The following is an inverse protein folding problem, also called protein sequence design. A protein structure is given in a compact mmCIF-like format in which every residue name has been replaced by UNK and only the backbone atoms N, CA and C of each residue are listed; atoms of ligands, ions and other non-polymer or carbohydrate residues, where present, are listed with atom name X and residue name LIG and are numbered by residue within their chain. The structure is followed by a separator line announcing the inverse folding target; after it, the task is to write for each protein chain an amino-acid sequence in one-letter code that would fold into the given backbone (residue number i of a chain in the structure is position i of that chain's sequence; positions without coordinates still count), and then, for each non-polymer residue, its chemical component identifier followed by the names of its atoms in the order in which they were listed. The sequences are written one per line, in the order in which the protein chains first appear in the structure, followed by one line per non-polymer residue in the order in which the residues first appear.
data_IF_415758061960
#
_entry.id   IF_415758061960
#
_cell.length_a   1.000
_cell.length_b   1.000
_cell.length_c   1.000
_cell.angle_alpha   90.00
_cell.angle_beta   90.00
_cell.angle_gamma   90.00
#
_symmetry.space_group_name_H-M   'P 1'
#
loop_
_entity.id
_entity.type
_entity.pdbx_description
1 polymer ?
#
# COMPACT_ATOMS: atom_id res chain seq x y z
N UNK A 1 -10.08 -33.90 -9.90
CA UNK A 1 -10.13 -33.22 -8.30
C UNK A 1 -10.72 -31.70 -9.10
N UNK A 2 -11.79 -31.16 -10.06
CA UNK A 2 -11.36 -29.53 -10.63
C UNK A 2 -11.14 -28.90 -9.18
N UNK A 3 -10.77 -28.20 -9.27
CA UNK A 3 -10.59 -27.10 -8.18
C UNK A 3 -12.22 -25.68 -8.63
N UNK A 4 -12.78 -25.85 -7.83
CA UNK A 4 -14.17 -24.45 -8.50
C UNK A 4 -13.31 -23.27 -7.82
N UNK A 5 -12.94 -22.77 -9.23
CA UNK A 5 -12.10 -21.46 -8.76
C UNK A 5 -13.31 -20.31 -8.22
N UNK A 6 -13.19 -20.40 -7.38
CA UNK A 6 -13.69 -19.10 -6.23
C UNK A 6 -13.96 -17.80 -7.08
N UNK A 7 -14.88 -17.48 -7.54
CA UNK A 7 -14.94 -16.64 -8.40
C UNK A 7 -15.08 -14.85 -8.03
N UNK A 8 -15.63 -14.91 -6.97
CA UNK A 8 -15.98 -13.96 -5.92
C UNK A 8 -15.40 -13.77 -3.93
N UNK A 9 -14.92 -13.25 -3.72
CA UNK A 9 -14.32 -12.94 -2.54
C UNK A 9 -15.29 -12.43 -1.94
N UNK A 10 -16.27 -12.22 -0.80
CA UNK A 10 -17.01 -11.42 0.25
C UNK A 10 -15.72 -11.48 1.28
N UNK A 11 -15.53 -10.08 1.50
CA UNK A 11 -14.85 -9.74 2.62
C UNK A 11 -15.03 -8.18 3.63
N UNK A 12 -16.00 -8.41 4.44
CA UNK A 12 -16.41 -7.49 5.41
C UNK A 12 -15.85 -6.61 5.44
N UNK A 13 -16.11 -5.08 5.10
CA UNK A 13 -15.17 -4.07 5.42
C UNK A 13 -14.01 -3.74 4.02
N UNK A 14 -13.96 -4.60 3.49
CA UNK A 14 -13.13 -4.43 1.90
C UNK A 14 -13.54 -2.55 1.14
N UNK A 15 -14.92 -2.53 0.83
CA UNK A 15 -15.03 -1.65 -0.03
C UNK A 15 -14.55 -0.55 1.27
N UNK A 16 -14.95 -0.27 2.22
CA UNK A 16 -13.76 0.84 3.18
C UNK A 16 -12.80 1.08 3.03
N UNK A 17 -11.87 0.42 2.98
CA UNK A 17 -10.50 -0.17 2.94
C UNK A 17 -10.06 0.14 1.22
N UNK A 18 -10.43 0.04 0.40
CA UNK A 18 -10.07 0.49 -1.13
C UNK A 18 -11.02 2.20 -1.15
N UNK A 19 -11.99 2.18 -0.27
CA UNK A 19 -12.35 4.08 -0.46
C UNK A 19 -10.51 4.23 0.68
N UNK A 20 -10.62 3.80 2.04
CA UNK A 20 -9.37 4.46 2.45
C UNK A 20 -8.34 4.89 1.75
N UNK A 21 -7.47 3.71 0.67
CA UNK A 21 -6.11 4.10 0.32
C UNK A 21 -6.55 4.40 -1.28
N UNK A 22 -7.66 4.47 -1.75
CA UNK A 22 -7.89 5.46 -2.93
C UNK A 22 -7.22 6.75 -2.15
N UNK A 23 -8.34 7.34 -1.32
CA UNK A 23 -8.27 8.63 -1.09
C UNK A 23 -6.78 9.54 0.05
N UNK A 24 -6.20 8.14 0.28
CA UNK A 24 -4.60 8.60 0.82
C UNK A 24 -3.68 9.14 -0.37
N UNK A 25 -4.34 7.98 -1.84
CA UNK A 25 -3.27 8.22 -2.63
C UNK A 25 -4.24 9.58 -3.55
N UNK A 26 -5.04 10.40 -3.25
CA UNK A 26 -5.37 11.57 -3.71
C UNK A 26 -6.18 11.53 -4.78
N UNK A 27 -6.81 10.04 -5.25
CA UNK A 27 -7.28 9.74 -6.01
C UNK A 27 -8.87 10.39 -6.09
N UNK A 28 -9.83 11.05 -6.84
CA UNK A 28 -10.89 10.68 -7.27
C UNK A 28 -11.62 9.88 -7.00
N UNK A 29 -12.91 8.93 -7.37
CA UNK A 29 -13.53 7.33 -7.82
C UNK A 29 -13.13 7.74 -9.36
N UNK A 30 -13.40 8.81 -10.24
CA UNK A 30 -13.24 8.86 -11.56
C UNK A 30 -12.09 8.58 -11.70
N UNK A 31 -11.20 9.44 -11.92
CA UNK A 31 -9.81 9.02 -11.95
C UNK A 31 -8.94 7.15 -11.59
N UNK A 32 -9.50 7.00 -10.17
CA UNK A 32 -9.35 5.37 -9.84
C UNK A 32 -10.32 4.60 -11.01
N UNK A 33 -11.04 4.54 -11.02
CA UNK A 33 -11.80 4.61 -11.92
C UNK A 33 -11.24 3.78 -13.03
N UNK A 34 -10.68 4.85 -13.94
CA UNK A 34 -9.95 5.03 -15.17
C UNK A 34 -8.83 4.14 -15.40
N UNK A 35 -8.34 4.42 -14.27
CA UNK A 35 -6.99 3.88 -14.25
C UNK A 35 -7.20 2.45 -13.90
N UNK A 36 -8.35 1.58 -13.00
CA UNK A 36 -8.58 0.00 -13.16
C UNK A 36 -9.40 -0.18 -14.09
N UNK A 37 -9.81 0.69 -15.27
CA UNK A 37 -10.38 0.32 -16.40
C UNK A 37 -11.86 0.15 -15.91
N UNK A 38 -12.41 0.39 -15.34
CA UNK A 38 -13.80 0.52 -14.56
C UNK A 38 -15.10 2.19 -14.54
N UNK A 39 -15.83 2.24 -14.37
CA UNK A 39 -16.66 3.42 -14.38
C UNK A 39 -16.68 3.88 -12.70
N UNK A 40 -16.83 5.05 -12.56
CA UNK A 40 -16.97 6.11 -11.53
C UNK A 40 -18.24 5.05 -10.45
N UNK A 41 -18.86 4.48 -10.93
CA UNK A 41 -20.42 4.04 -10.46
C UNK A 41 -19.81 2.78 -9.60
N UNK A 42 -19.60 2.45 -10.36
CA UNK A 42 -18.53 0.78 -10.36
C UNK A 42 -18.11 0.83 -9.25
N UNK A 43 -16.92 1.54 -9.13
CA UNK A 43 -16.07 1.97 -8.04
C UNK A 43 -16.78 2.32 -6.72
N UNK A 44 -18.12 2.92 -7.11
CA UNK A 44 -18.29 3.69 -5.78
C UNK A 44 -19.75 2.74 -5.60
N UNK A 45 -20.54 1.20 -6.12
CA UNK A 45 -20.77 0.44 -5.47
C UNK A 45 -20.23 -0.67 -4.85
N UNK A 46 -18.60 -0.61 -5.11
CA UNK A 46 -17.49 -1.27 -4.65
C UNK A 46 -17.32 -1.06 -3.39
N UNK A 47 -16.95 0.27 -3.03
CA UNK A 47 -16.57 1.26 -1.98
C UNK A 47 -18.24 1.20 -1.10
N UNK A 48 -18.96 1.16 -1.36
CA UNK A 48 -20.06 1.22 -0.39
C UNK A 48 -20.76 -0.10 -0.05
N UNK A 49 -19.91 -1.21 -0.60
CA UNK A 49 -20.25 -2.32 -0.26
C UNK A 49 -21.84 -2.79 -0.95
N UNK A 50 -22.35 -2.54 -1.63
CA UNK A 50 -23.50 -2.68 -3.16
C UNK A 50 -22.95 -3.72 -3.76
N UNK A 51 -21.38 -4.07 -4.32
CA UNK A 51 -21.05 -4.66 -5.19
C UNK A 51 -19.64 -5.54 -4.52
N UNK A 52 -19.85 -7.05 -4.92
CA UNK A 52 -18.38 -7.79 -4.52
C UNK A 52 -17.80 -7.51 -5.79
N UNK A 53 -16.43 -6.66 -6.02
CA UNK A 53 -15.49 -7.31 -7.35
C UNK A 53 -15.32 -8.60 -7.67
N UNK A 54 -14.86 -9.10 -8.67
CA UNK A 54 -14.00 -10.44 -8.70
C UNK A 54 -12.52 -10.29 -8.31
N UNK A 55 -12.42 -11.55 -8.28
CA UNK A 55 -10.55 -11.85 -8.17
C UNK A 55 -9.99 -10.98 -8.63
N UNK A 56 -10.45 -11.25 -10.23
CA UNK A 56 -9.43 -10.53 -11.06
C UNK A 56 -9.22 -8.91 -11.38
N UNK A 57 -10.53 -8.25 -10.78
CA UNK A 57 -10.65 -6.94 -10.60
C UNK A 57 -9.72 -6.75 -8.74
N UNK A 58 -10.23 -7.26 -7.88
CA UNK A 58 -9.31 -7.34 -6.67
C UNK A 58 -7.88 -7.10 -7.03
N UNK A 59 -6.71 -7.90 -8.00
CA UNK A 59 -5.49 -7.83 -8.31
C UNK A 59 -5.44 -6.60 -8.83
N UNK A 60 -6.26 -6.16 -9.55
CA UNK A 60 -5.89 -4.92 -10.13
C UNK A 60 -6.07 -3.15 -9.00
N UNK A 61 -7.03 -3.73 -8.25
CA UNK A 61 -7.29 -3.14 -7.01
C UNK A 61 -5.84 -2.83 -6.29
N UNK A 62 -5.55 -4.20 -5.73
CA UNK A 62 -4.13 -4.27 -5.06
C UNK A 62 -3.04 -3.80 -5.95
N UNK A 63 -2.95 -3.68 -7.26
CA UNK A 63 -1.92 -3.25 -7.85
C UNK A 63 -1.68 -1.83 -7.95
N UNK A 64 -2.85 -1.37 -8.02
CA UNK A 64 -3.27 0.36 -7.84
C UNK A 64 -3.41 0.80 -6.63
N UNK A 65 -3.26 0.04 -5.21
CA UNK A 65 -3.56 1.02 -4.40
C UNK A 65 -2.38 0.52 -3.36
N UNK A 66 -1.62 -0.96 -3.53
CA UNK A 66 -0.82 -1.27 -2.50
C UNK A 66 0.65 -1.60 -3.11
N UNK A 67 0.68 -0.48 -3.96
CA UNK A 67 2.41 -0.46 -4.54
C UNK A 67 3.35 -0.20 -3.48
N UNK A 68 3.28 0.62 -2.39
CA UNK A 68 3.79 1.05 -1.28
C UNK A 68 3.92 0.04 0.01
N UNK A 69 2.77 -0.57 0.32
CA UNK A 69 2.78 -1.27 2.24
C UNK A 69 4.11 -2.24 1.99
N UNK A 70 4.74 -0.77 2.79
CA UNK A 70 5.90 -1.29 3.93
C UNK A 70 5.26 -0.91 5.06
N UNK A 71 5.21 -2.09 5.51
CA UNK A 71 4.39 -1.96 7.18
C UNK A 71 5.11 -1.26 7.68
N UNK A 72 4.52 -0.27 8.80
CA UNK A 72 5.26 0.94 9.72
C UNK A 72 6.04 0.07 10.50
N UNK A 73 5.95 -0.80 10.90
CA UNK A 73 6.89 -1.68 12.01
C UNK A 73 8.60 -1.83 10.58
N UNK A 74 8.47 -1.98 9.55
CA UNK A 74 10.02 -2.17 8.98
C UNK A 74 10.27 -0.70 8.76
N UNK A 75 9.52 0.46 8.49
CA UNK A 75 9.62 1.57 8.59
C UNK A 75 10.75 2.74 9.78
N UNK A 76 9.65 1.91 10.55
CA UNK A 76 10.37 1.74 12.18
C UNK A 76 11.81 1.61 12.28
N UNK A 77 11.48 0.44 11.82
CA UNK A 77 13.05 -0.59 11.71
C UNK A 77 14.44 -0.04 11.12
N UNK A 78 13.89 0.65 9.74
CA UNK A 78 14.50 1.37 8.82
C UNK A 78 15.28 2.85 9.46
N UNK A 79 14.29 3.25 10.07
CA UNK A 79 14.69 4.22 10.54
C UNK A 79 15.81 4.50 12.09
N UNK A 80 15.89 3.13 12.91
CA UNK A 80 16.65 2.51 14.15
C UNK A 80 17.71 2.48 13.41
N UNK A 81 18.03 1.69 12.08
CA UNK A 81 19.00 1.25 11.24
C UNK A 81 20.17 2.59 10.74
N UNK A 82 19.18 3.74 10.51
CA UNK A 82 19.93 4.32 9.68
C UNK A 82 20.26 5.57 10.73
N UNK A 83 19.90 5.48 12.10
CA UNK A 83 20.13 6.19 13.22
C UNK A 83 21.82 5.47 13.62
N UNK A 84 21.50 4.16 13.64
CA UNK A 84 22.78 3.47 14.53
C UNK A 84 24.05 3.75 13.40
N UNK A 85 23.61 3.64 11.96
CA UNK A 85 25.18 3.69 11.05
C UNK A 85 25.23 4.94 11.22
N UNK A 86 24.45 6.55 11.31
CA UNK A 86 24.77 7.91 11.33
C UNK A 86 25.99 8.09 12.58
N UNK A 87 25.82 7.00 13.78
CA UNK A 87 26.73 7.41 14.91
C UNK A 87 27.71 6.23 14.71
N UNK A 88 27.91 5.43 14.35
CA UNK A 88 29.36 5.02 14.04
C UNK A 88 30.05 5.06 13.28
N UNK A 89 29.57 6.36 12.22
CA UNK A 89 30.82 6.96 11.13
C UNK A 89 31.61 7.95 11.99
N UNK A 90 30.59 8.63 12.98
CA UNK A 90 30.80 9.91 13.65
C UNK A 90 32.14 9.45 14.29
N UNK A 91 31.80 8.05 15.21
CA UNK A 91 33.03 7.92 15.67
C UNK A 91 34.12 7.69 15.96
N UNK A 92 34.52 7.14 14.35
CA UNK A 92 35.97 6.52 13.83
C UNK A 92 36.87 7.65 13.27
N UNK A 93 35.94 9.01 12.68
CA UNK A 93 36.91 10.30 12.31
C UNK A 93 37.40 11.07 13.28
N UNK A 94 37.75 10.48 14.75
CA UNK A 94 38.18 11.98 15.42
C UNK A 94 39.30 11.15 16.39
N UNK A 95 40.45 10.59 16.01
CA UNK A 95 41.68 10.71 16.04
C UNK A 95 42.67 10.26 15.50
N UNK A 96 43.54 11.32 15.13
CA UNK A 96 44.88 10.98 14.53
C UNK A 96 45.29 12.67 14.05
N UNK A 97 45.82 13.68 14.68
CA UNK A 97 47.21 13.86 14.38
C UNK A 97 46.84 15.71 14.10
N UNK A 98 47.66 16.74 14.88
CA UNK A 98 48.95 16.63 15.72
C UNK A 98 49.12 18.00 15.90
N UNK A 99 49.06 17.83 17.28
CA UNK A 99 50.00 18.41 18.07
C UNK A 99 50.59 20.05 18.08
N UNK A 100 50.84 20.83 18.40
CA UNK A 100 51.84 22.13 18.45
C UNK A 100 51.94 22.99 17.50
#
# INVERSE_FOLDING_TARGET
MKLKIVKYIDIPGLGKRIRTDREALGYTRKQAGEKLGVTRSFLAHVENERTCPTIAMLKKIENLYMQDYIPKSLLDFLDDVTTLQNSAIIKETTHQGVTE
#
